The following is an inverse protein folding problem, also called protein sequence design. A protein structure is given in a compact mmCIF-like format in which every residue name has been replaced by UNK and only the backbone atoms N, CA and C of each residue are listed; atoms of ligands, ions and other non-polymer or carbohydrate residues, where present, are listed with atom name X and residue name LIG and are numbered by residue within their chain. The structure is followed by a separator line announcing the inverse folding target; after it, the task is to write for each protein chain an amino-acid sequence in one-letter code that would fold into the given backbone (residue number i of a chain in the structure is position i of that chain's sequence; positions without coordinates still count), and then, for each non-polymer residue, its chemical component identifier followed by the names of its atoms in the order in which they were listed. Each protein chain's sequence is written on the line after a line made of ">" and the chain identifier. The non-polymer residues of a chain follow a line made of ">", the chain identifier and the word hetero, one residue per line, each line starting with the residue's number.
data_IF_463967877814
#
_entry.id   IF_463967877814
#
_cell.length_a   1.000
_cell.length_b   1.000
_cell.length_c   1.000
_cell.angle_alpha   90.00
_cell.angle_beta   90.00
_cell.angle_gamma   90.00
#
_symmetry.space_group_name_H-M   'P 1'
#
loop_
_entity.id
_entity.type
_entity.pdbx_description
1 polymer ?
#
# COMPACT_ATOMS: atom_id res chain seq x y z
N UNK A 1 7.61 30.77 5.88
CA UNK A 1 6.97 30.13 4.36
C UNK A 1 7.55 28.42 4.33
N UNK A 2 8.47 27.84 5.07
CA UNK A 2 8.71 26.62 5.19
C UNK A 2 8.06 25.89 5.83
N UNK A 3 7.18 26.07 6.81
CA UNK A 3 6.27 25.59 7.80
C UNK A 3 5.25 25.05 7.48
N UNK A 4 4.61 25.76 6.36
CA UNK A 4 3.46 25.24 5.57
C UNK A 4 3.88 24.09 4.68
N UNK A 5 2.65 23.09 5.09
CA UNK A 5 2.94 21.66 4.03
C UNK A 5 3.05 20.99 4.68
N UNK A 6 3.29 20.75 5.91
CA UNK A 6 3.61 18.94 6.89
C UNK A 6 2.45 19.25 7.65
N UNK A 7 2.63 20.55 8.90
CA UNK A 7 1.51 20.33 10.35
C UNK A 7 0.60 21.60 10.52
N UNK A 8 1.08 22.78 9.53
CA UNK A 8 0.13 24.01 9.03
C UNK A 8 -0.41 24.36 8.21
N UNK A 9 -1.93 24.22 8.31
CA UNK A 9 -2.82 24.36 6.88
C UNK A 9 -2.62 25.93 6.37
N UNK A 10 -2.33 26.95 7.71
CA UNK A 10 -2.21 28.26 7.01
C UNK A 10 -1.78 29.07 8.41
N UNK A 11 -1.36 30.26 7.94
CA UNK A 11 -0.99 31.26 8.72
C UNK A 11 -1.48 32.23 9.13
N UNK A 12 -1.99 33.22 10.04
CA UNK A 12 -2.17 34.82 10.38
C UNK A 12 -1.37 35.53 10.99
N UNK A 13 -1.27 36.46 10.23
CA UNK A 13 -0.07 37.66 10.76
C UNK A 13 -0.85 38.80 11.75
N UNK A 14 -0.73 38.63 12.84
CA UNK A 14 -0.96 39.52 14.16
C UNK A 14 -0.89 41.34 14.00
N UNK A 15 -1.72 41.91 14.03
CA UNK A 15 -2.64 41.87 14.73
C UNK A 15 -4.14 40.97 13.47
N UNK A 16 -4.93 39.66 14.54
CA UNK A 16 -6.06 38.96 13.66
C UNK A 16 -7.02 40.06 13.10
N UNK A 17 -7.72 39.44 12.41
CA UNK A 17 -8.79 40.11 11.82
C UNK A 17 -10.02 38.94 11.69
N UNK A 18 -11.67 38.90 12.61
CA UNK A 18 -12.41 38.01 12.05
C UNK A 18 -12.15 37.83 10.45
N UNK A 19 -12.53 38.90 9.84
CA UNK A 19 -12.63 37.88 8.51
C UNK A 19 -11.54 37.18 7.96
N UNK A 20 -9.87 37.40 8.57
CA UNK A 20 -9.21 36.76 8.02
C UNK A 20 -8.92 35.59 8.44
N UNK A 21 -9.65 35.44 9.72
CA UNK A 21 -9.30 33.81 10.42
C UNK A 21 -11.43 32.98 9.20
N UNK A 22 -11.84 33.46 8.84
CA UNK A 22 -13.08 33.38 7.95
C UNK A 22 -12.52 32.78 6.87
N UNK A 23 -11.93 33.52 6.18
CA UNK A 23 -11.60 33.27 5.06
C UNK A 23 -10.11 32.09 5.01
N UNK A 24 -9.50 32.07 5.84
CA UNK A 24 -8.55 30.98 5.97
C UNK A 24 -8.86 29.78 6.37
N UNK A 25 -10.23 29.61 7.18
CA UNK A 25 -11.04 28.44 7.13
C UNK A 25 -11.51 28.44 5.69
N UNK A 26 -12.54 29.01 5.46
CA UNK A 26 -13.05 28.45 3.91
C UNK A 26 -12.55 28.10 2.99
N UNK A 27 -10.37 28.36 2.59
CA UNK A 27 -9.89 28.73 1.82
C UNK A 27 -9.79 26.95 2.50
N UNK A 28 -9.31 26.35 3.56
CA UNK A 28 -8.85 24.96 3.87
C UNK A 28 -9.24 23.58 3.85
N UNK A 29 -11.26 24.49 4.07
CA UNK A 29 -12.62 23.41 3.85
C UNK A 29 -12.69 23.44 2.78
N UNK A 30 -12.10 24.51 1.11
CA UNK A 30 -12.88 24.06 -0.03
C UNK A 30 -11.54 23.82 -0.71
N UNK A 31 -10.83 23.40 -0.07
CA UNK A 31 -9.29 22.59 -0.60
C UNK A 31 -9.65 21.22 -0.39
N UNK A 32 -10.00 20.78 0.67
CA UNK A 32 -10.22 19.71 1.13
C UNK A 32 -11.67 18.89 0.55
N UNK A 33 -12.18 19.83 0.13
CA UNK A 33 -13.78 19.71 -0.88
C UNK A 33 -12.95 18.90 -2.01
N UNK A 34 -12.27 19.83 -3.01
CA UNK A 34 -11.49 19.92 -4.22
C UNK A 34 -10.58 18.70 -4.18
N UNK A 35 -9.85 18.30 -3.50
CA UNK A 35 -9.18 17.04 -3.56
C UNK A 35 -10.10 16.19 -3.30
N UNK A 36 -11.03 15.86 -2.13
CA UNK A 36 -12.10 14.88 -2.52
C UNK A 36 -12.76 14.42 -3.73
N UNK A 37 -12.96 15.75 -4.02
CA UNK A 37 -13.74 15.21 -5.88
C UNK A 37 -13.21 14.98 -6.78
N UNK A 38 -11.53 15.63 -6.58
CA UNK A 38 -10.68 14.68 -7.38
C UNK A 38 -10.15 13.61 -7.72
N UNK A 39 -10.15 13.20 -6.36
CA UNK A 39 -9.72 11.82 -6.09
C UNK A 39 -11.08 10.74 -6.52
N UNK A 40 -12.34 11.18 -6.14
CA UNK A 40 -13.11 10.38 -6.77
C UNK A 40 -13.29 10.50 -8.15
N UNK A 41 -12.65 11.30 -8.83
CA UNK A 41 -13.16 11.35 -10.38
C UNK A 41 -12.13 11.09 -10.98
N UNK A 42 -10.52 10.72 -10.39
CA UNK A 42 -9.40 10.23 -10.68
C UNK A 42 -9.47 8.34 -10.43
N UNK A 43 -10.58 8.21 -9.52
CA UNK A 43 -10.58 6.65 -9.26
C UNK A 43 -11.63 5.99 -10.18
N UNK A 44 -13.00 6.98 -10.14
CA UNK A 44 -14.13 6.40 -11.33
C UNK A 44 -13.27 6.83 -12.93
N UNK A 45 -12.16 7.17 -13.13
CA UNK A 45 -11.72 7.12 -14.36
C UNK A 45 -10.76 5.95 -14.29
N UNK A 46 -10.48 5.62 -13.38
CA UNK A 46 -9.25 4.50 -13.13
C UNK A 46 -9.63 3.39 -12.79
N UNK A 47 -11.04 2.98 -12.30
CA UNK A 47 -12.00 1.97 -11.99
C UNK A 47 -11.83 1.03 -13.37
N UNK A 48 -12.01 1.43 -14.36
CA UNK A 48 -12.33 0.45 -15.70
C UNK A 48 -10.91 0.05 -15.98
N UNK A 49 -10.08 0.66 -15.97
CA UNK A 49 -8.61 0.64 -16.41
C UNK A 49 -8.56 -0.55 -15.52
N UNK A 50 -8.81 -0.38 -13.81
CA UNK A 50 -8.04 -1.53 -13.09
C UNK A 50 -8.31 -2.68 -13.17
N UNK A 51 -10.05 -2.79 -13.54
CA UNK A 51 -11.10 -4.01 -13.88
C UNK A 51 -10.66 -4.30 -14.99
N UNK A 52 -10.44 -3.85 -16.27
CA UNK A 52 -9.83 -4.51 -17.45
C UNK A 52 -8.41 -5.48 -17.11
N UNK A 53 -7.54 -4.17 -16.38
CA UNK A 53 -6.15 -4.99 -16.13
C UNK A 53 -6.33 -6.13 -15.45
N UNK A 54 -7.14 -6.12 -14.47
CA UNK A 54 -7.37 -7.51 -13.21
C UNK A 54 -7.95 -8.45 -14.36
N UNK A 55 -8.72 -8.35 -15.14
CA UNK A 55 -8.90 -9.99 -16.03
C UNK A 55 -8.12 -10.19 -17.14
N UNK A 56 -6.88 -9.54 -17.07
CA UNK A 56 -5.65 -10.07 -18.10
C UNK A 56 -4.52 -10.17 -17.41
N UNK A 57 -4.62 -10.41 -16.04
CA UNK A 57 -3.27 -10.19 -15.22
C UNK A 57 -2.86 -12.13 -15.56
N UNK A 58 -1.54 -12.31 -16.05
CA UNK A 58 -0.95 -13.39 -16.76
C UNK A 58 0.21 -14.24 -15.55
N UNK A 59 1.04 -12.88 -14.75
CA UNK A 59 1.97 -13.12 -14.05
C UNK A 59 1.99 -12.37 -12.87
N UNK A 60 2.47 -12.96 -11.59
CA UNK A 60 3.02 -12.92 -10.46
C UNK A 60 3.18 -11.51 -10.16
N UNK A 61 3.77 -10.73 -11.05
CA UNK A 61 4.61 -9.26 -11.23
C UNK A 61 3.22 -8.49 -11.63
N UNK A 62 2.30 -8.52 -12.42
CA UNK A 62 0.82 -7.82 -12.41
C UNK A 62 0.41 -8.26 -11.51
N UNK A 63 0.31 -9.19 -11.03
CA UNK A 63 -0.56 -9.14 -9.85
C UNK A 63 -0.31 -8.21 -8.79
N UNK A 64 1.34 -7.94 -8.08
CA UNK A 64 1.97 -7.27 -7.38
C UNK A 64 1.27 -6.06 -7.55
N UNK A 65 1.41 -5.27 -8.74
CA UNK A 65 1.82 -3.97 -9.37
C UNK A 65 0.26 -3.97 -9.13
N UNK A 66 -0.56 -4.85 -9.68
CA UNK A 66 -2.55 -4.62 -9.56
C UNK A 66 -2.59 -4.61 -7.83
N UNK A 67 -1.97 -5.14 -6.72
CA UNK A 67 -2.26 -5.29 -5.55
C UNK A 67 -1.57 -3.74 -4.84
N UNK A 68 -0.60 -3.56 -5.31
CA UNK A 68 0.37 -2.34 -4.63
C UNK A 68 -1.25 -0.92 -5.16
N UNK A 69 -1.48 -0.85 -6.19
CA UNK A 69 -2.36 0.14 -6.85
C UNK A 69 -3.88 0.23 -6.28
N UNK A 70 -3.76 -1.13 -5.88
CA UNK A 70 -5.58 -1.28 -5.10
C UNK A 70 -5.29 -0.39 -3.86
N UNK A 71 -3.96 -0.79 -3.62
CA UNK A 71 -3.88 -0.34 -1.66
C UNK A 71 -3.69 0.93 -1.51
N UNK A 72 -3.01 1.93 -2.47
CA UNK A 72 -2.95 3.52 -3.06
C UNK A 72 -4.42 3.88 -2.64
N UNK A 73 -5.14 3.31 -3.64
CA UNK A 73 -6.77 3.96 -4.00
C UNK A 73 -7.34 3.50 -2.47
N UNK A 74 -7.05 2.32 -1.76
CA UNK A 74 -7.94 2.03 -0.51
C UNK A 74 -7.45 3.20 0.19
N UNK A 75 -6.35 3.44 0.46
CA UNK A 75 -5.67 4.37 1.61
C UNK A 75 -6.54 6.11 0.85
N UNK A 76 -6.34 6.40 -0.06
CA UNK A 76 -6.64 7.46 -0.36
C UNK A 76 -8.16 7.90 -0.44
N UNK A 77 -8.56 7.00 -0.59
CA UNK A 77 -10.46 6.63 -0.33
C UNK A 77 -10.65 6.65 1.13
N UNK A 78 -10.06 6.24 1.94
CA UNK A 78 -9.92 6.20 3.30
C UNK A 78 -10.16 7.60 3.68
N UNK A 79 -9.69 8.52 3.09
CA UNK A 79 -10.01 9.52 3.82
C UNK A 79 -10.71 10.33 3.49
N UNK A 80 -11.74 10.06 2.04
CA UNK A 80 -12.83 10.45 2.18
C UNK A 80 -14.33 9.74 2.83
N UNK A 81 -15.03 10.72 3.37
CA UNK A 81 -15.69 9.85 4.27
C UNK A 81 -17.42 9.97 2.68
N UNK A 82 -17.10 8.66 2.02
CA UNK A 82 -18.22 8.20 0.69
C UNK A 82 -18.06 7.01 0.96
N UNK A 83 -19.48 6.67 1.79
CA UNK A 83 -19.91 5.10 1.81
C UNK A 83 -20.07 4.52 0.62
N UNK A 84 -20.12 4.85 -0.72
CA UNK A 84 -20.29 4.07 -2.04
C UNK A 84 -19.17 4.28 -2.64
N UNK A 85 -17.70 5.14 -2.75
CA UNK A 85 -16.88 5.03 -3.33
C UNK A 85 -16.16 3.43 -2.23
N UNK A 86 -16.09 3.55 -0.99
CA UNK A 86 -15.64 2.41 0.08
C UNK A 86 -16.11 0.92 -0.79
N UNK A 87 -17.89 1.17 -1.17
CA UNK A 87 -18.33 0.09 -1.74
C UNK A 87 -18.26 -0.74 -2.81
N UNK A 88 -17.68 0.47 -3.90
CA UNK A 88 -17.31 0.16 -5.00
C UNK A 88 -16.12 -0.43 -5.22
N UNK A 89 -14.53 -0.10 -4.72
CA UNK A 89 -13.75 -0.52 -3.67
C UNK A 89 -13.52 -1.74 -3.25
N UNK A 90 -14.75 -1.92 -2.13
CA UNK A 90 -14.65 -3.30 -1.47
C UNK A 90 -15.15 -4.44 -2.76
N UNK A 91 -16.22 -4.27 -3.21
CA UNK A 91 -16.56 -5.36 -4.71
C UNK A 91 -15.20 -5.69 -5.57
N UNK A 92 -14.66 -4.42 -5.97
CA UNK A 92 -13.70 -4.51 -7.05
C UNK A 92 -12.22 -5.40 -6.20
N UNK A 93 -12.22 -5.15 -5.14
CA UNK A 93 -11.04 -6.44 -4.26
C UNK A 93 -11.76 -7.43 -3.88
N UNK A 94 -12.67 -7.47 -3.82
CA UNK A 94 -13.76 -9.55 -3.88
C UNK A 94 -13.26 -10.30 -5.30
N UNK A 95 -13.56 -9.31 -6.15
CA UNK A 95 -14.01 -9.57 -8.25
C UNK A 95 -12.00 -10.32 -7.58
N UNK A 96 -10.82 -9.24 -7.50
CA UNK A 96 -9.63 -9.31 -7.45
C UNK A 96 -9.11 -10.60 -6.70
N UNK A 97 -9.88 -10.95 -5.36
CA UNK A 97 -9.31 -11.90 -4.69
C UNK A 97 -9.95 -13.21 -5.06
N UNK A 98 -10.62 -13.10 -6.05
CA UNK A 98 -11.84 -14.53 -6.53
C UNK A 98 -10.33 -14.76 -7.58
N UNK A 99 -10.32 -14.26 -8.61
CA UNK A 99 -9.41 -14.28 -9.47
C UNK A 99 -8.04 -14.06 -9.11
N UNK A 100 -7.40 -13.88 -8.33
CA UNK A 100 -6.12 -14.08 -7.61
C UNK A 100 -6.48 -15.73 -6.96
N UNK A 101 -7.60 -16.18 -6.46
CA UNK A 101 -7.20 -17.18 -5.55
C UNK A 101 -7.42 -18.31 -7.18
N UNK A 102 -7.89 -17.81 -7.93
CA UNK A 102 -7.69 -19.31 -9.00
C UNK A 102 -6.34 -19.41 -9.85
N UNK A 103 -5.65 -17.99 -9.88
CA UNK A 103 -3.84 -17.77 -10.23
C UNK A 103 -3.42 -18.81 -9.38
N UNK A 104 -3.65 -18.66 -8.27
CA UNK A 104 -2.66 -19.28 -6.94
C UNK A 104 -2.76 -20.45 -7.02
N UNK A 105 -3.95 -20.83 -7.61
CA UNK A 105 -4.33 -22.41 -7.61
C UNK A 105 -3.75 -23.10 -8.98
N UNK A 106 -3.18 -22.44 -9.88
CA UNK A 106 -2.64 -22.55 -11.18
C UNK A 106 -0.98 -22.84 -10.81
N UNK A 107 -1.02 -21.84 -10.19
CA UNK A 107 0.69 -21.53 -10.38
C UNK A 107 1.54 -21.97 -8.89
N UNK A 108 0.67 -22.07 -7.52
CA UNK A 108 1.44 -22.07 -6.25
C UNK A 108 2.28 -23.43 -6.33
N UNK A 109 2.23 -24.74 -7.00
CA UNK A 109 2.91 -26.18 -7.32
C UNK A 109 3.97 -25.99 -7.71
N UNK A 110 4.62 -25.02 -8.75
CA UNK A 110 5.23 -24.75 -9.54
C UNK A 110 6.24 -23.71 -8.78
N UNK A 111 5.39 -23.21 -8.15
CA UNK A 111 6.32 -21.49 -7.34
C UNK A 111 7.43 -23.03 -6.09
N UNK A 112 6.79 -23.74 -5.77
CA UNK A 112 7.09 -24.40 -4.28
C UNK A 112 8.46 -25.10 -5.03
N UNK A 113 8.33 -25.63 -6.43
CA UNK A 113 9.56 -26.22 -6.79
C UNK A 113 10.27 -25.48 -7.70
N UNK A 114 10.47 -24.54 -8.16
CA UNK A 114 10.79 -23.63 -9.35
C UNK A 114 12.05 -22.27 -8.76
N UNK A 115 12.89 -22.20 -9.16
CA UNK A 115 13.46 -21.23 -9.28
C UNK A 115 13.37 -19.88 -9.55
N UNK A 116 12.50 -19.99 -10.38
CA UNK A 116 11.88 -18.54 -10.89
C UNK A 116 10.61 -18.30 -10.21
N UNK A 117 10.32 -18.64 -9.11
CA UNK A 117 9.33 -18.47 -8.74
C UNK A 117 9.11 -17.05 -8.52
N UNK A 118 7.95 -16.14 -7.80
CA UNK A 118 8.03 -15.23 -7.03
C UNK A 118 8.84 -15.62 -5.47
N UNK A 119 9.34 -14.37 -4.70
CA UNK A 119 10.09 -14.76 -3.45
C UNK A 119 8.59 -15.49 -2.87
N UNK A 120 9.09 -16.27 -2.14
CA UNK A 120 8.60 -16.65 -1.12
C UNK A 120 8.44 -16.63 -0.17
N UNK A 121 7.63 -17.20 1.24
CA UNK A 121 8.35 -16.35 2.96
C UNK A 121 9.75 -17.41 3.09
N UNK A 122 9.63 -18.09 2.74
CA UNK A 122 10.10 -19.35 2.76
C UNK A 122 12.01 -19.34 2.38
N UNK A 123 11.54 -18.41 1.21
CA UNK A 123 13.37 -17.60 0.68
C UNK A 123 13.71 -16.16 1.31
N UNK A 124 13.18 -15.66 1.83
CA UNK A 124 13.40 -14.41 2.48
C UNK A 124 15.08 -13.77 3.29
N UNK A 125 14.74 -14.69 4.24
CA UNK A 125 16.13 -14.98 4.64
C UNK A 125 17.20 -15.34 3.69
N UNK A 126 17.34 -16.75 2.96
CA UNK A 126 18.51 -16.97 1.94
C UNK A 126 18.61 -15.59 0.73
N UNK A 127 17.30 -15.14 0.28
CA UNK A 127 17.36 -14.26 -1.02
C UNK A 127 18.11 -13.01 -0.44
N UNK A 128 17.75 -12.39 0.90
CA UNK A 128 18.05 -10.91 1.05
C UNK A 128 18.76 -10.53 2.24
N UNK A 129 18.72 -11.98 2.93
CA UNK A 129 19.67 -11.79 4.63
C UNK A 129 21.10 -12.04 4.75
N UNK A 130 20.99 -13.09 4.33
CA UNK A 130 22.48 -13.69 4.40
C UNK A 130 23.42 -13.77 3.32
N UNK A 131 23.03 -12.60 2.68
CA UNK A 131 24.14 -12.04 1.28
C UNK A 131 24.85 -10.61 1.87
N UNK A 132 24.11 -10.32 2.60
CA UNK A 132 24.17 -8.97 3.44
C UNK A 132 25.06 -8.74 4.86
N UNK A 133 24.73 -10.32 5.39
CA UNK A 133 25.55 -10.70 6.62
C UNK A 133 27.49 -10.61 6.50
N UNK A 134 27.84 -10.49 5.72
CA UNK A 134 29.29 -10.91 5.80
C UNK A 134 29.69 -8.99 5.20
N UNK A 135 28.71 -8.17 4.99
CA UNK A 135 29.51 -7.17 4.36
C UNK A 135 29.09 -5.45 5.97
N UNK A 136 28.07 -6.21 6.95
CA UNK A 136 27.80 -5.33 7.69
C UNK A 136 26.94 -5.69 8.65
N UNK A 137 26.60 -5.06 9.96
CA UNK A 137 26.22 -5.39 10.85
C UNK A 137 24.72 -5.25 10.75
N UNK A 138 23.53 -6.15 11.03
CA UNK A 138 22.41 -6.28 10.42
C UNK A 138 21.25 -6.38 11.39
N UNK A 139 20.66 -5.88 11.87
CA UNK A 139 19.28 -5.64 12.70
C UNK A 139 17.73 -6.34 11.69
N UNK A 140 17.59 -7.58 11.64
CA UNK A 140 16.49 -7.99 11.58
C UNK A 140 15.44 -7.67 12.27
N UNK A 141 14.22 -7.07 11.36
CA UNK A 141 12.65 -7.09 12.04
C UNK A 141 11.65 -7.82 11.87
N UNK A 142 11.57 -8.82 12.49
CA UNK A 142 9.80 -9.07 11.89
C UNK A 142 8.76 -8.87 12.69
N UNK A 143 8.04 -8.62 11.83
CA UNK A 143 6.62 -7.95 12.43
C UNK A 143 5.66 -9.24 11.56
N UNK A 144 5.07 -10.02 12.61
CA UNK A 144 3.84 -10.85 12.55
C UNK A 144 2.46 -9.93 12.08
N UNK A 145 2.28 -10.66 11.01
CA UNK A 145 0.99 -10.26 10.44
C UNK A 145 0.69 -8.42 9.79
N UNK A 146 1.96 -8.08 9.71
CA UNK A 146 1.60 -7.10 9.05
C UNK A 146 1.43 -6.64 7.67
N UNK A 147 0.51 -6.10 7.06
CA UNK A 147 -0.12 -6.21 5.97
C UNK A 147 0.64 -4.89 5.28
N UNK A 148 0.61 -4.98 3.97
CA UNK A 148 1.31 -3.53 2.67
C UNK A 148 0.71 -2.57 3.13
N UNK A 149 -0.50 -2.68 2.85
CA UNK A 149 -1.47 -0.99 3.62
C UNK A 149 -1.10 -0.65 5.04
N UNK A 150 -0.88 -1.73 6.31
CA UNK A 150 -0.37 -0.98 7.70
C UNK A 150 1.10 -0.74 7.35
N UNK A 151 1.55 -1.23 6.70
CA UNK A 151 3.71 -0.46 5.93
C UNK A 151 3.46 0.60 5.76
N UNK A 152 2.30 0.94 4.39
CA UNK A 152 1.94 2.85 4.03
C UNK A 152 2.03 3.72 4.77
N UNK A 153 1.04 3.13 5.54
CA UNK A 153 0.70 4.12 6.91
C UNK A 153 2.03 4.31 7.66
N UNK A 154 2.74 3.67 8.61
CA UNK A 154 3.48 3.91 9.07
C UNK A 154 5.26 3.75 8.78
N UNK A 155 5.32 3.59 7.18
CA UNK A 155 6.26 3.71 6.18
C UNK A 155 6.98 5.45 6.52
N UNK A 156 6.06 6.32 6.20
CA UNK A 156 6.55 8.06 6.39
C UNK A 156 7.54 8.14 7.65
N UNK A 157 6.85 7.62 9.23
CA UNK A 157 7.35 7.55 10.14
C UNK A 157 8.87 6.93 10.59
N UNK A 158 8.89 5.63 9.98
CA UNK A 158 10.53 5.38 9.67
C UNK A 158 11.19 5.99 8.77
N UNK A 159 10.76 6.48 7.48
CA UNK A 159 11.64 7.66 6.38
C UNK A 159 11.95 8.59 7.25
N UNK A 160 11.74 8.97 8.42
CA UNK A 160 12.12 10.03 9.21
C UNK A 160 13.95 10.04 9.84
N UNK A 161 13.95 8.60 10.38
CA UNK A 161 14.91 8.07 10.86
C UNK A 161 15.67 7.47 9.78
N UNK A 162 15.34 6.74 8.75
CA UNK A 162 16.45 5.94 7.93
C UNK A 162 15.63 6.13 6.66
N UNK A 163 16.92 5.80 6.02
CA UNK A 163 16.63 5.46 4.07
C UNK A 163 16.05 4.42 3.52
N UNK A 164 14.90 4.01 3.08
CA UNK A 164 14.59 2.61 2.42
C UNK A 164 15.85 2.67 0.93
N UNK A 165 16.28 1.42 1.10
CA UNK A 165 17.17 0.89 0.26
C UNK A 165 16.78 0.14 -1.12
N UNK A 166 15.66 -0.64 -0.09
CA UNK A 166 14.86 -1.43 -0.99
C UNK A 166 13.63 -1.74 -0.83
N UNK A 167 12.95 -2.08 -1.20
CA UNK A 167 11.04 -2.91 -1.46
C UNK A 167 11.06 -3.81 -2.08
N UNK A 168 10.39 -5.07 -1.40
CA UNK A 168 10.07 -6.35 -1.84
C UNK A 168 9.10 -7.09 -1.87
N UNK A 169 8.35 -6.99 -1.79
CA UNK A 169 6.85 -7.69 -1.91
C UNK A 169 6.62 -8.97 -2.03
N UNK A 170 6.18 -10.04 -1.70
CA UNK A 170 6.99 -11.29 -1.54
C UNK A 170 5.36 -11.96 -1.33
N UNK A 171 5.35 -13.19 -0.96
CA UNK A 171 4.44 -13.86 -1.26
C UNK A 171 4.53 -14.86 0.37
N UNK A 172 3.33 -15.05 0.86
CA UNK A 172 3.17 -16.28 1.83
C UNK A 172 3.09 -17.42 1.54
N UNK A 173 3.77 -18.57 2.04
CA UNK A 173 3.81 -19.96 1.62
C UNK A 173 2.50 -19.79 1.98
N UNK A 174 1.91 -21.14 1.61
CA UNK A 174 0.16 -21.91 2.10
C UNK A 174 0.58 -22.98 2.82
N UNK A 175 -0.78 -22.92 3.92
CA UNK A 175 -1.61 -21.53 4.77
C UNK A 175 -0.69 -20.94 4.99
N UNK A 176 -1.29 -19.70 4.68
CA UNK A 176 -0.89 -18.19 5.54
C UNK A 176 -1.30 -18.40 7.17
N UNK A 177 -1.44 -18.99 7.65
CA UNK A 177 -1.64 -19.31 9.37
C UNK A 177 -0.31 -18.99 9.93
N UNK A 178 -0.26 -18.07 10.63
CA UNK A 178 1.15 -18.02 11.69
C UNK A 178 2.22 -19.13 11.92
N UNK A 179 1.58 -19.91 12.14
CA UNK A 179 2.22 -21.41 12.77
C UNK A 179 3.30 -22.03 11.65
N UNK A 180 2.45 -21.66 10.72
CA UNK A 180 2.88 -22.15 9.32
C UNK A 180 4.17 -20.99 8.66
N UNK A 181 3.19 -19.84 8.24
CA UNK A 181 4.30 -19.03 7.32
C UNK A 181 5.10 -18.11 7.85
N UNK A 182 5.01 -18.03 9.59
CA UNK A 182 5.93 -16.98 10.51
C UNK A 182 7.37 -18.09 10.54
N UNK A 183 7.02 -19.22 10.89
CA UNK A 183 8.10 -20.27 11.19
C UNK A 183 8.56 -21.21 9.64
N UNK A 184 8.19 -20.23 8.50
CA UNK A 184 8.48 -20.67 7.57
C UNK A 184 10.09 -19.40 6.60
N UNK A 185 10.05 -18.89 7.84
CA UNK A 185 10.87 -17.57 7.59
C UNK A 185 12.47 -17.81 7.72
N UNK A 186 12.11 -18.94 8.97
CA UNK A 186 13.60 -19.19 9.73
C UNK A 186 13.69 -20.75 9.15
#
# INVERSE_FOLDING_TARGET
>A
EEAIGREISDYLIKPVNPNQILLSLKKNLKNKELVKDSNISEYQQQFRNLSFNMMNISSWNEWIDFYLELIDWELKLSEIDDDTMIEILNNQKSEANSLFSKFIEKNYESWVNEINSPPLSNQIIERFLIRELDQKPIIFIVIDNLRYDQWRIIEPSILEFYNKEKEVPYFSILPTATQYARNSLF
#
